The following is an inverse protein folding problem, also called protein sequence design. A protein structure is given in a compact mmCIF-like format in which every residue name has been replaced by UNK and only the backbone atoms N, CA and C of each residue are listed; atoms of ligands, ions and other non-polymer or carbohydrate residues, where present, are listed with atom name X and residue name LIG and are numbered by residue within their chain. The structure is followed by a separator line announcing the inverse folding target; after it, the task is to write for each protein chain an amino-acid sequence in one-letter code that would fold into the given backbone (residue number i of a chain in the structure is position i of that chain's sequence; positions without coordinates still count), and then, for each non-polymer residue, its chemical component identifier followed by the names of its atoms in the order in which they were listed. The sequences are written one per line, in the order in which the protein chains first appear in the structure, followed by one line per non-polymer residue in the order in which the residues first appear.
data_IF_664793651132
#
_entry.id   IF_664793651132
#
_cell.length_a   1.000
_cell.length_b   1.000
_cell.length_c   1.000
_cell.angle_alpha   90.00
_cell.angle_beta   90.00
_cell.angle_gamma   90.00
#
_symmetry.space_group_name_H-M   'P 1'
#
loop_
_entity.id
_entity.type
_entity.pdbx_description
1 polymer ?
#
# COMPACT_ATOMS: atom_id res chain seq x y z
N UNK A 1 12.03 0.62 -19.11
CA UNK A 1 11.58 1.66 -17.88
C UNK A 1 10.00 1.24 -16.67
N UNK A 2 9.02 1.01 -18.01
CA UNK A 2 7.79 0.64 -17.28
C UNK A 2 7.57 -0.49 -16.53
N UNK A 3 8.29 -1.57 -16.82
CA UNK A 3 8.86 -2.99 -16.10
C UNK A 3 9.47 -3.04 -14.65
N UNK A 4 10.22 -1.51 -14.55
CA UNK A 4 10.98 -1.23 -13.32
C UNK A 4 10.46 -0.55 -12.73
N UNK A 5 9.38 0.04 -13.16
CA UNK A 5 8.48 1.05 -12.14
C UNK A 5 7.24 -0.16 -11.73
N UNK A 6 6.31 -0.73 -12.79
CA UNK A 6 5.62 -1.48 -12.44
C UNK A 6 5.95 -3.23 -11.53
N UNK A 7 7.40 -3.26 -11.46
CA UNK A 7 7.96 -4.42 -10.62
C UNK A 7 8.37 -3.67 -8.99
N UNK A 8 7.99 -2.34 -8.68
CA UNK A 8 8.68 -1.70 -7.48
C UNK A 8 10.13 -1.66 -7.42
N UNK A 9 11.30 -1.58 -8.79
CA UNK A 9 12.66 -1.84 -8.46
C UNK A 9 12.91 -3.16 -8.65
N UNK A 10 12.27 -4.13 -9.22
CA UNK A 10 12.53 -5.96 -9.55
C UNK A 10 12.09 -6.15 -8.00
N UNK A 11 11.37 -5.74 -7.42
CA UNK A 11 11.10 -6.53 -6.02
C UNK A 11 9.75 -7.76 -6.47
N UNK A 12 9.34 -7.12 -7.60
CA UNK A 12 7.88 -8.25 -7.68
C UNK A 12 8.63 -9.37 -8.60
N UNK A 13 9.75 -9.32 -8.84
CA UNK A 13 10.32 -10.72 -9.30
C UNK A 13 10.57 -12.17 -8.18
N UNK A 14 10.74 -11.09 -7.02
CA UNK A 14 11.29 -11.72 -5.71
C UNK A 14 9.94 -13.10 -5.95
N UNK A 15 10.31 -14.45 -5.15
CA UNK A 15 9.26 -15.68 -5.01
C UNK A 15 9.55 -15.71 -4.07
N UNK A 16 8.54 -16.53 -3.19
CA UNK A 16 7.23 -17.34 -3.79
C UNK A 16 6.24 -16.40 -3.74
N UNK A 17 6.49 -15.24 -3.15
CA UNK A 17 5.18 -14.30 -2.88
C UNK A 17 5.05 -12.88 -3.42
N UNK A 18 5.29 -12.49 -4.61
CA UNK A 18 5.74 -11.26 -5.41
C UNK A 18 4.90 -9.98 -4.63
N UNK A 19 3.72 -9.43 -4.07
CA UNK A 19 3.07 -8.94 -3.64
C UNK A 19 3.74 -8.55 -2.35
N UNK A 20 3.79 -9.71 -1.50
CA UNK A 20 4.31 -9.67 -0.25
C UNK A 20 5.35 -9.13 -0.19
N UNK A 21 6.70 -9.07 -1.14
CA UNK A 21 7.68 -8.40 -1.39
C UNK A 21 7.68 -7.11 -1.85
N UNK A 22 6.41 -6.66 -2.33
CA UNK A 22 6.11 -5.33 -2.90
C UNK A 22 5.63 -4.44 -1.64
N UNK A 23 4.56 -5.51 -1.03
CA UNK A 23 3.92 -4.64 0.52
C UNK A 23 5.30 -4.27 1.46
N UNK A 24 6.13 -5.35 1.58
CA UNK A 24 7.22 -5.05 2.59
C UNK A 24 8.36 -4.00 1.85
N UNK A 25 8.57 -3.83 0.84
CA UNK A 25 9.27 -2.77 0.37
C UNK A 25 9.05 -2.21 0.35
N UNK A 26 7.63 -1.73 0.16
CA UNK A 26 6.67 -0.12 0.30
C UNK A 26 7.01 0.38 1.69
N UNK A 27 7.04 -0.90 3.16
CA UNK A 27 7.53 -0.09 4.10
C UNK A 27 8.72 0.86 4.20
N UNK A 28 10.08 0.55 3.91
CA UNK A 28 11.62 0.98 4.01
C UNK A 28 10.90 2.47 2.98
N UNK A 29 10.42 2.61 1.87
CA UNK A 29 10.38 3.56 1.21
C UNK A 29 9.06 4.90 1.72
N UNK A 30 8.50 4.16 2.18
CA UNK A 30 7.67 5.18 2.80
C UNK A 30 8.35 6.15 4.27
N UNK A 31 9.15 5.27 4.76
CA UNK A 31 9.88 5.86 5.74
C UNK A 31 10.68 7.25 5.08
N UNK A 32 11.32 6.67 4.22
CA UNK A 32 12.40 7.59 3.81
C UNK A 32 11.93 8.40 2.92
N UNK A 33 10.72 8.41 2.19
CA UNK A 33 9.73 9.56 1.78
C UNK A 33 9.70 10.86 2.85
N UNK A 34 8.32 10.06 4.08
CA UNK A 34 8.51 10.75 5.04
C UNK A 34 9.50 11.26 5.94
N UNK A 35 10.61 10.87 5.69
CA UNK A 35 12.17 11.51 6.71
C UNK A 35 12.55 12.72 5.41
N UNK A 36 12.27 12.55 3.85
CA UNK A 36 12.77 13.53 3.59
C UNK A 36 11.86 14.80 3.09
N UNK A 37 10.46 14.78 3.43
CA UNK A 37 9.63 15.36 2.64
C UNK A 37 8.29 15.77 3.57
N UNK A 38 8.06 15.25 4.50
CA UNK A 38 7.42 15.05 5.88
C UNK A 38 6.55 14.18 5.59
N UNK A 39 4.89 14.39 5.94
CA UNK A 39 3.50 13.47 6.36
C UNK A 39 3.05 14.07 4.83
N UNK A 40 3.02 15.38 4.85
CA UNK A 40 2.54 16.32 3.54
C UNK A 40 3.34 14.99 2.46
N UNK A 41 4.41 15.27 2.11
CA UNK A 41 5.27 14.66 0.85
C UNK A 41 5.01 13.53 1.01
N UNK A 42 4.55 13.00 1.80
CA UNK A 42 4.02 11.12 2.02
C UNK A 42 2.82 11.15 1.42
N UNK A 43 2.00 12.03 1.95
CA UNK A 43 0.49 11.83 1.39
C UNK A 43 0.65 12.00 0.01
N UNK A 44 1.04 13.07 -0.40
CA UNK A 44 1.50 13.66 -1.89
C UNK A 44 2.00 12.40 -3.02
N UNK A 45 3.06 11.51 -2.27
CA UNK A 45 3.66 10.54 -3.18
C UNK A 45 2.37 8.95 -2.91
N UNK A 46 1.38 8.98 -2.63
CA UNK A 46 0.47 8.03 -3.19
C UNK A 46 -0.46 8.70 -4.07
N UNK A 47 -0.88 9.29 -4.06
CA UNK A 47 -1.59 9.65 -5.97
C UNK A 47 -0.77 9.54 -6.67
N UNK A 48 0.38 10.03 -6.66
CA UNK A 48 1.70 9.84 -8.07
C UNK A 48 1.98 8.55 -7.98
N UNK A 49 2.37 7.94 -6.88
CA UNK A 49 2.36 6.59 -6.78
C UNK A 49 1.45 6.05 -7.94
N UNK A 50 0.47 5.59 -7.59
CA UNK A 50 -0.98 5.26 -7.98
C UNK A 50 -0.89 5.51 -9.60
N UNK A 51 -0.79 7.34 -9.87
CA UNK A 51 -0.43 7.37 -11.34
C UNK A 51 0.43 6.87 -11.95
N UNK A 52 1.64 7.04 -11.51
CA UNK A 52 2.72 6.34 -11.84
C UNK A 52 2.59 4.72 -12.67
N UNK A 53 1.96 4.55 -11.44
CA UNK A 53 1.67 2.74 -10.80
C UNK A 53 0.76 2.42 -12.46
N UNK A 54 -0.42 2.95 -12.22
CA UNK A 54 -1.46 2.79 -13.33
C UNK A 54 -1.01 2.81 -15.06
N UNK A 55 -0.34 3.71 -14.70
CA UNK A 55 1.11 3.98 -16.23
C UNK A 55 1.11 3.04 -16.75
N UNK A 56 2.44 2.10 -16.22
CA UNK A 56 2.99 1.66 -16.03
C UNK A 56 2.42 0.17 -16.11
N UNK A 57 1.62 -0.36 -15.82
CA UNK A 57 0.64 -1.56 -15.52
C UNK A 57 -0.42 -1.58 -16.76
N UNK A 58 -0.51 -0.21 -17.39
CA UNK A 58 -1.19 -0.25 -18.38
C UNK A 58 -0.27 -0.58 -19.99
N UNK A 59 1.10 0.06 -19.65
CA UNK A 59 1.60 -0.39 -20.78
C UNK A 59 2.59 -2.01 -20.85
N UNK A 60 2.52 -2.48 -19.50
CA UNK A 60 3.19 -3.88 -19.30
C UNK A 60 1.91 -4.86 -19.65
N UNK A 61 0.59 -4.30 -19.13
CA UNK A 61 -0.32 -5.34 -19.87
C UNK A 61 -1.02 -5.13 -20.96
N UNK A 62 -0.37 -4.42 -21.93
CA UNK A 62 -1.20 -3.55 -23.18
C UNK A 62 -0.70 -4.98 -24.46
N UNK A 63 -2.06 -5.63 -25.01
CA UNK A 63 -1.74 -7.06 -25.92
C UNK A 63 -1.35 -8.57 -25.83
N UNK A 64 -1.51 -8.06 -23.73
CA UNK A 64 -1.31 -9.57 -23.46
C UNK A 64 -2.25 -9.99 -22.70
N UNK A 65 -2.85 -11.57 -22.86
CA UNK A 65 -4.39 -12.09 -21.79
C UNK A 65 -4.14 -12.30 -20.85
N UNK A 66 -3.06 -11.89 -20.14
CA UNK A 66 -2.91 -11.58 -18.35
C UNK A 66 -2.45 -10.44 -18.37
N UNK A 67 -4.38 -9.78 -17.26
CA UNK A 67 -4.48 -8.19 -17.07
C UNK A 67 -3.70 -8.11 -15.70
N UNK A 68 -3.19 -9.25 -15.19
CA UNK A 68 -2.97 -8.91 -13.84
C UNK A 68 -1.66 -9.71 -13.23
N UNK A 69 -0.65 -9.51 -14.20
CA UNK A 69 0.98 -10.55 -14.02
C UNK A 69 1.23 -10.27 -12.24
N UNK A 70 1.79 -11.68 -11.70
CA UNK A 70 1.87 -11.48 -10.38
C UNK A 70 3.27 -10.67 -9.89
N UNK A 71 4.02 -10.19 -11.49
CA UNK A 71 5.43 -9.73 -10.64
C UNK A 71 4.49 -8.02 -11.13
N UNK A 72 3.90 -7.60 -11.36
CA UNK A 72 3.65 -6.05 -11.12
C UNK A 72 2.88 -6.53 -9.49
N UNK A 73 3.56 -5.27 -8.62
CA UNK A 73 3.91 -4.79 -7.55
C UNK A 73 3.02 -3.56 -6.64
N UNK A 74 3.50 -2.88 -8.12
CA UNK A 74 3.21 -1.06 -7.99
C UNK A 74 1.70 -0.85 -7.50
N UNK A 75 0.83 -1.63 -7.54
CA UNK A 75 -0.17 -1.91 -6.57
C UNK A 75 -0.42 -1.83 -5.27
N UNK A 76 0.47 -2.76 -4.72
CA UNK A 76 0.74 -2.98 -3.34
C UNK A 76 1.62 -2.18 -3.00
N UNK A 77 2.53 -1.38 -3.25
CA UNK A 77 2.92 -0.17 -2.68
C UNK A 77 1.86 0.66 -2.99
N UNK A 78 1.10 1.33 -3.53
CA UNK A 78 0.18 2.42 -3.56
C UNK A 78 -0.83 2.06 -2.04
N UNK A 79 -1.39 0.71 -2.35
CA UNK A 79 -2.40 0.31 -1.09
C UNK A 79 -1.23 0.25 0.29
N UNK A 80 -0.32 -0.26 0.76
CA UNK A 80 0.29 -0.21 1.72
C UNK A 80 0.78 1.15 2.07
N UNK A 81 0.90 2.10 1.55
CA UNK A 81 1.11 3.57 2.04
C UNK A 81 -0.54 3.85 2.59
N UNK A 82 -1.42 3.79 1.41
CA UNK A 82 -2.95 4.16 2.22
C UNK A 82 -2.72 3.88 3.42
N UNK A 83 -2.45 2.22 4.25
CA UNK A 83 -2.37 2.10 5.23
C UNK A 83 -1.51 2.12 5.99
N UNK A 84 -0.39 2.75 5.70
CA UNK A 84 0.03 3.66 6.40
C UNK A 84 0.12 5.01 6.86
N UNK A 85 -0.82 5.61 6.20
CA UNK A 85 -0.58 7.03 6.06
C UNK A 85 -1.71 7.75 7.60
N UNK A 86 -2.28 6.53 8.34
CA UNK A 86 -3.20 6.93 9.77
C UNK A 86 -1.75 7.20 10.46
N UNK A 87 -0.58 6.19 10.66
CA UNK A 87 0.64 6.36 11.28
C UNK A 87 1.41 7.47 11.36
N UNK A 88 1.43 7.76 10.06
CA UNK A 88 2.56 8.72 10.00
C UNK A 88 1.64 10.46 10.23
N UNK A 89 0.42 10.61 10.29
CA UNK A 89 -0.58 11.48 10.52
C UNK A 89 -0.16 11.53 12.01
N UNK A 90 -0.45 10.71 12.86
CA UNK A 90 -1.19 10.07 14.07
C UNK A 90 0.49 10.31 14.97
N UNK A 91 1.49 9.98 14.20
CA UNK A 91 3.00 10.23 14.96
C UNK A 91 2.99 11.72 14.74
N UNK A 92 2.84 12.31 13.94
CA UNK A 92 2.91 13.91 13.60
C UNK A 92 2.34 15.03 14.27
N UNK A 93 0.79 14.37 14.65
CA UNK A 93 0.05 15.23 16.03
C UNK A 93 0.77 15.03 17.27
N UNK A 94 1.11 13.27 17.48
CA UNK A 94 1.41 13.26 19.00
C UNK A 94 2.86 14.09 19.04
N UNK A 95 3.63 14.19 18.24
CA UNK A 95 5.18 14.31 18.01
C UNK A 95 6.32 13.19 18.44
N UNK A 96 5.49 12.04 18.08
CA UNK A 96 6.15 10.55 18.25
C UNK A 96 6.70 10.51 17.29
N UNK A 97 7.99 9.11 17.52
CA UNK A 97 9.01 8.62 17.40
C UNK A 97 8.08 8.10 15.88
N UNK A 98 8.14 7.48 14.50
CA UNK A 98 7.30 7.00 14.00
C UNK A 98 8.02 5.74 13.97
N UNK A 99 8.91 5.03 14.56
CA UNK A 99 9.32 4.19 13.95
C UNK A 99 9.03 3.22 15.78
N UNK A 100 8.60 4.11 16.64
CA UNK A 100 8.21 3.50 18.16
C UNK A 100 6.80 3.18 17.89
N UNK A 101 5.95 3.72 16.50
CA UNK A 101 4.74 3.49 16.21
C UNK A 101 4.64 1.49 15.72
N UNK A 102 5.69 1.17 16.17
CA UNK A 102 6.04 -0.42 15.08
C UNK A 102 4.45 -1.25 15.09
N UNK A 103 3.96 -1.23 16.34
CA UNK A 103 2.56 -2.13 16.17
C UNK A 103 1.48 -1.67 14.68
N UNK A 104 1.28 -0.24 14.97
CA UNK A 104 1.15 0.56 14.25
C UNK A 104 1.03 -0.53 12.47
N UNK A 105 2.60 -0.19 11.94
CA UNK A 105 3.01 -0.65 10.96
C UNK A 105 2.79 -2.08 10.85
N UNK A 106 3.39 -3.07 11.69
CA UNK A 106 2.42 -4.50 11.89
C UNK A 106 0.98 -4.21 10.94
N UNK A 107 0.06 -3.56 12.00
CA UNK A 107 -1.15 -4.02 12.23
C UNK A 107 -1.19 -3.00 10.41
N UNK A 108 -1.11 -2.52 9.77
CA UNK A 108 -1.12 -2.00 8.38
C UNK A 108 -0.61 -2.81 7.83
N UNK A 109 0.62 -3.41 7.55
CA UNK A 109 1.00 -4.33 6.73
C UNK A 109 0.16 -6.05 7.01
N UNK A 110 -0.31 -6.57 7.73
CA UNK A 110 -0.96 -7.84 7.51
C UNK A 110 -2.10 -7.05 7.64
N UNK A 111 -3.13 -5.61 7.82
CA UNK A 111 -4.36 -5.86 7.31
C UNK A 111 -4.29 -5.65 5.82
N UNK A 112 -3.43 -4.77 5.35
CA UNK A 112 -3.64 -4.91 3.89
C UNK A 112 -3.40 -6.00 3.29
N UNK A 113 -2.33 -6.73 3.97
CA UNK A 113 -2.17 -8.18 3.05
C UNK A 113 -3.74 -9.15 3.22
N UNK A 114 -3.95 -8.87 4.07
CA UNK A 114 -5.00 -9.70 4.92
C UNK A 114 -6.82 -9.12 3.49
N UNK A 115 -6.70 -7.94 3.37
CA UNK A 115 -7.70 -7.45 2.32
C UNK A 115 -7.57 -8.02 1.09
N UNK A 116 -6.13 -7.75 0.44
CA UNK A 116 -5.45 -7.89 -0.62
C UNK A 116 -5.82 -9.04 -0.68
N UNK A 117 -5.50 -10.33 -0.23
CA UNK A 117 -5.82 -11.47 -0.35
C UNK A 117 -6.91 -12.26 -0.21
N UNK A 118 -8.05 -11.89 0.17
CA UNK A 118 -9.13 -12.29 0.61
C UNK A 118 -10.16 -11.50 -0.29
N UNK A 119 -9.96 -10.45 -1.24
CA UNK A 119 -10.89 -9.90 -2.17
C UNK A 119 -11.53 -9.44 -1.67
N UNK A 120 -12.78 -9.27 -0.17
CA UNK A 120 -13.83 -8.89 0.15
C UNK A 120 -14.49 -7.94 -0.47
N UNK A 121 -15.32 -8.31 -0.42
CA UNK A 121 -16.65 -7.19 -0.92
C UNK A 121 -16.06 -6.45 -2.55
N UNK A 122 -16.18 -4.87 -1.88
CA UNK A 122 -15.51 -3.76 -3.02
C UNK A 122 -14.52 -4.18 -3.40
N UNK A 123 -13.72 -4.81 -3.00
CA UNK A 123 -12.12 -5.31 -3.53
C UNK A 123 -12.39 -6.08 -4.51
N UNK A 124 -13.15 -7.45 -4.60
CA UNK A 124 -13.39 -7.89 -5.52
C UNK A 124 -14.12 -7.43 -6.78
N UNK A 125 -14.57 -6.49 -6.13
CA UNK A 125 -15.19 -5.91 -7.62
C UNK A 125 -14.67 -5.43 -8.20
N UNK A 126 -13.31 -4.68 -7.70
CA UNK A 126 -12.52 -4.01 -8.25
C UNK A 126 -11.72 -4.74 -9.51
N UNK A 127 -10.76 -6.07 -8.37
CA UNK A 127 -10.18 -6.87 -9.05
C UNK A 127 -10.92 -7.52 -10.26
N UNK A 128 -11.96 -7.71 -10.06
CA UNK A 128 -13.13 -8.62 -11.26
C UNK A 128 -12.88 -7.60 -12.92
N UNK A 129 -12.48 -6.29 -12.98
CA UNK A 129 -12.50 -5.33 -13.89
C UNK A 129 -11.87 -5.40 -15.15
N UNK A 130 -10.52 -6.23 -14.86
CA UNK A 130 -9.96 -7.42 -16.09
C UNK A 130 -9.07 -6.00 -17.00
N UNK A 131 -8.78 -4.52 -16.28
CA UNK A 131 -7.89 -3.95 -16.44
C UNK A 131 -6.92 -3.25 -15.85
N UNK A 132 -5.71 -2.34 -16.30
CA UNK A 132 -5.09 -1.64 -15.46
C UNK A 132 -5.52 -0.95 -13.80
N UNK A 133 -6.92 -0.45 -14.64
CA UNK A 133 -7.61 0.51 -13.39
C UNK A 133 -7.65 -0.73 -12.32
N UNK A 134 -8.18 -1.83 -13.02
CA UNK A 134 -8.21 -2.85 -11.60
C UNK A 134 -7.50 -3.05 -10.79
N UNK A 135 -6.52 -3.17 -11.48
CA UNK A 135 -5.15 -3.82 -10.77
C UNK A 135 -4.68 -2.78 -9.82
N UNK A 136 -4.89 -1.53 -9.87
CA UNK A 136 -4.47 -0.63 -9.00
C UNK A 136 -5.62 -0.40 -7.66
N UNK A 137 -6.98 -0.09 -8.72
CA UNK A 137 -8.21 -0.19 -7.72
C UNK A 137 -8.75 -0.91 -6.04
N UNK A 138 -8.07 -2.24 -6.64
CA UNK A 138 -8.71 -3.44 -5.62
C UNK A 138 -7.57 -2.87 -4.58
N UNK A 139 -5.97 -2.54 -4.72
CA UNK A 139 -5.16 -2.95 -3.58
C UNK A 139 -5.55 -1.41 -2.97
N UNK A 140 -5.91 -0.06 -3.67
CA UNK A 140 -6.52 1.23 -3.12
C UNK A 140 -7.36 0.82 -1.98
N UNK A 141 -8.57 -0.06 -2.55
CA UNK A 141 -9.40 -0.44 -1.53
C UNK A 141 -9.22 -0.95 -0.60
N UNK A 142 -8.46 -2.01 -0.76
CA UNK A 142 -7.75 -2.81 0.20
C UNK A 142 -7.11 -2.15 1.39
N UNK A 143 -5.86 -0.97 0.91
CA UNK A 143 -5.39 0.10 1.46
C UNK A 143 -6.00 0.78 2.70
N UNK A 144 -7.10 1.21 2.21
CA UNK A 144 -8.71 1.91 2.56
C UNK A 144 -8.91 1.42 3.59
N UNK A 145 -9.39 -0.14 3.64
CA UNK A 145 -9.51 -1.22 4.54
C UNK A 145 -8.69 -0.97 5.60
N UNK A 146 -7.17 -1.29 5.39
CA UNK A 146 -5.97 -1.54 6.14
C UNK A 146 -6.20 -0.16 6.79
N UNK A 147 -6.57 1.13 6.34
CA UNK A 147 -5.88 2.37 7.19
C UNK A 147 -7.06 2.48 8.28
N UNK A 148 -8.39 2.20 7.95
CA UNK A 148 -9.84 2.28 8.82
C UNK A 148 -9.47 1.39 10.16
N UNK A 149 -8.73 0.16 10.08
CA UNK A 149 -8.18 -1.14 11.02
C UNK A 149 -7.11 0.10 11.76
N UNK A 150 -5.75 0.29 11.05
CA UNK A 150 -5.36 1.05 11.82
C UNK A 150 -5.60 2.11 12.80
N UNK A 151 -6.81 3.16 12.43
CA UNK A 151 -6.83 4.26 13.05
C UNK A 151 -8.12 3.47 14.36
N UNK A 152 -9.11 2.34 13.94
CA UNK A 152 -9.31 1.09 15.02
C UNK A 152 -8.87 0.57 16.40
N UNK A 153 -7.76 0.05 16.00
CA UNK A 153 -6.85 -0.30 16.81
C UNK A 153 -6.07 0.89 17.76
N UNK A 154 -5.51 2.16 16.91
CA UNK A 154 -5.31 3.11 17.56
C UNK A 154 -5.76 3.70 18.77
N UNK A 155 -7.37 3.36 18.61
CA UNK A 155 -8.79 4.32 18.97
C UNK A 155 -8.75 3.53 20.61
N UNK A 156 -8.54 1.64 19.99
CA UNK A 156 -8.79 1.03 21.03
C UNK A 156 -7.71 0.85 22.02
N UNK A 157 -6.91 0.78 21.67
CA UNK A 157 -5.52 1.00 22.72
C UNK A 157 -5.09 2.25 23.39
N UNK A 158 -5.64 3.34 22.59
CA UNK A 158 -5.46 4.78 23.65
C UNK A 158 -6.69 4.92 24.55
N UNK A 159 -7.64 4.06 24.67
CA UNK A 159 -8.42 4.36 25.21
C UNK A 159 -8.52 3.56 26.54
N UNK A 160 -7.48 2.07 26.57
CA UNK A 160 -7.28 1.74 27.67
C UNK A 160 -6.16 1.68 28.50
N UNK A 161 -5.25 2.68 27.66
CA UNK A 161 -3.76 3.10 28.71
C UNK A 161 -3.71 3.90 28.83
N UNK A 162 -4.48 5.64 28.80
CA UNK A 162 -4.62 6.29 29.05
C UNK A 162 -6.05 6.46 29.99
N UNK A 163 -6.42 6.08 31.50
CA UNK A 163 -7.48 6.26 32.60
C UNK A 163 -7.41 7.86 32.32
#
# INVERSE_FOLDING_TARGET
MTKFIATFFYVGLLRPAPGTWGSLAALPAAWAIHAAFGVIGFALAIPAVFLIGWWATKIETDGTDNHDPSEIVIDEVAGQWIALLPIFIGAAHAEANLLAMWPGWVTAFLGFRFFDITKFGPIGWADQRGDALGVMLDDVIAGLFAAILVVLMAGFFHGRLMP
#
